data_IF_347616006875
#
_entry.id   IF_347616006875
#
_cell.length_a   1.000
_cell.length_b   1.000
_cell.length_c   1.000
_cell.angle_alpha   90.00
_cell.angle_beta   90.00
_cell.angle_gamma   90.00
#
_symmetry.space_group_name_H-M   'P 1'
#
loop_
_entity.id
_entity.type
_entity.pdbx_description
1 polymer ?
#
# COMPACT_ATOMS: atom_id res chain seq x y z
N UNK A 1 2.85 -10.80 -20.10
CA UNK A 1 2.48 -9.26 -20.85
C UNK A 1 1.20 -9.64 -21.80
N UNK A 2 1.07 -10.40 -22.87
CA UNK A 2 0.69 -10.54 -23.95
C UNK A 2 -1.44 -11.02 -23.34
N UNK A 3 -1.27 -11.68 -22.60
CA UNK A 3 -2.44 -12.28 -21.71
C UNK A 3 -2.93 -11.15 -21.25
N UNK A 4 -2.19 -10.26 -20.63
CA UNK A 4 -2.90 -9.01 -19.75
C UNK A 4 -3.56 -8.01 -20.88
N UNK A 5 -2.74 -8.08 -22.31
CA UNK A 5 -3.25 -6.68 -23.21
C UNK A 5 -4.32 -7.17 -23.77
N UNK A 6 -4.12 -9.09 -23.87
CA UNK A 6 -5.62 -9.40 -24.63
C UNK A 6 -6.98 -9.21 -23.85
N UNK A 7 -7.03 -9.31 -22.47
CA UNK A 7 -7.91 -9.38 -21.41
C UNK A 7 -8.49 -7.66 -21.61
N UNK A 8 -7.66 -6.81 -21.92
CA UNK A 8 -7.45 -5.09 -21.66
C UNK A 8 -8.64 -4.94 -22.67
N UNK A 9 -7.81 -5.65 -24.01
CA UNK A 9 -9.02 -5.42 -25.21
C UNK A 9 -10.03 -5.85 -25.46
N UNK A 10 -10.53 -7.37 -24.70
CA UNK A 10 -11.59 -7.79 -25.03
C UNK A 10 -12.55 -7.22 -24.24
N UNK A 11 -12.00 -6.29 -23.26
CA UNK A 11 -12.82 -5.92 -22.14
C UNK A 11 -13.52 -4.15 -22.54
N UNK A 12 -12.21 -3.80 -22.92
CA UNK A 12 -12.21 -2.28 -23.65
C UNK A 12 -13.64 -2.22 -24.86
N UNK A 13 -13.43 -3.22 -25.69
CA UNK A 13 -14.05 -3.01 -27.18
C UNK A 13 -15.34 -2.42 -27.09
N UNK A 14 -16.37 -2.27 -25.72
CA UNK A 14 -18.01 -2.52 -25.61
C UNK A 14 -18.05 -1.14 -25.68
N UNK A 15 -17.30 -0.14 -24.80
CA UNK A 15 -17.64 1.30 -25.06
C UNK A 15 -16.68 2.55 -25.01
N UNK A 16 -15.05 2.28 -25.33
CA UNK A 16 -13.92 3.23 -25.58
C UNK A 16 -13.15 3.27 -24.32
N UNK A 17 -13.67 2.75 -23.53
CA UNK A 17 -13.05 3.22 -21.94
C UNK A 17 -12.21 2.53 -21.57
N UNK A 18 -11.14 2.82 -21.31
CA UNK A 18 -9.49 2.07 -20.87
C UNK A 18 -9.92 0.85 -19.43
N UNK A 19 -9.93 -0.16 -19.67
CA UNK A 19 -10.10 -1.25 -18.69
C UNK A 19 -9.05 -1.18 -18.10
N UNK A 20 -8.90 -0.74 -16.80
CA UNK A 20 -7.83 -1.06 -15.67
C UNK A 20 -7.92 -2.14 -15.35
N UNK A 21 -7.23 -3.20 -15.27
CA UNK A 21 -7.06 -4.42 -14.64
C UNK A 21 -5.70 -4.75 -13.31
N UNK A 22 -6.23 -5.70 -12.53
CA UNK A 22 -4.95 -6.21 -11.91
C UNK A 22 -4.78 -7.37 -12.40
N UNK A 23 -3.09 -7.57 -12.37
CA UNK A 23 -2.63 -8.92 -12.76
C UNK A 23 -2.18 -9.43 -11.33
N UNK A 24 -2.24 -10.63 -11.16
CA UNK A 24 -1.73 -11.34 -10.24
C UNK A 24 -0.84 -12.32 -10.36
N UNK A 25 0.41 -12.48 -9.87
CA UNK A 25 1.12 -13.77 -9.71
C UNK A 25 1.45 -14.13 -8.64
N UNK A 26 0.84 -15.72 -8.66
CA UNK A 26 1.51 -16.55 -7.22
C UNK A 26 2.15 -17.81 -8.03
N UNK A 27 2.92 -17.80 -6.71
CA UNK A 27 4.27 -18.84 -6.88
C UNK A 27 3.79 -19.59 -5.25
N UNK A 28 3.81 -21.26 -5.48
CA UNK A 28 3.73 -21.90 -4.37
C UNK A 28 5.12 -22.98 -4.66
N UNK A 29 5.18 -23.80 -3.16
CA UNK A 29 5.84 -24.65 -3.46
C UNK A 29 5.15 -26.21 -3.72
N UNK A 30 3.69 -26.09 -4.12
CA UNK A 30 2.89 -26.75 -5.02
C UNK A 30 2.27 -27.87 -3.86
N UNK A 31 2.19 -28.66 -4.07
CA UNK A 31 1.58 -29.98 -3.36
C UNK A 31 2.65 -30.59 -2.28
N UNK A 32 1.88 -30.27 -0.82
CA UNK A 32 3.27 -31.19 -0.25
C UNK A 32 3.63 -32.91 -0.55
N UNK A 33 2.98 -33.67 -1.17
CA UNK A 33 2.98 -35.25 -1.63
C UNK A 33 4.07 -34.63 -2.88
N UNK A 34 4.24 -34.07 -3.66
CA UNK A 34 4.78 -34.03 -4.83
C UNK A 34 6.30 -33.00 -4.90
N UNK A 35 6.20 -32.07 -3.56
CA UNK A 35 7.00 -31.10 -3.65
C UNK A 35 7.27 -30.38 -5.25
N UNK A 36 6.77 -30.36 -6.06
CA UNK A 36 6.93 -29.44 -7.60
C UNK A 36 6.46 -27.90 -7.37
N UNK A 37 6.24 -27.01 -7.30
CA UNK A 37 6.55 -25.90 -7.84
C UNK A 37 5.17 -25.23 -8.65
N UNK A 38 3.93 -24.59 -7.77
CA UNK A 38 3.26 -24.24 -9.13
C UNK A 38 2.85 -22.69 -8.79
N UNK A 39 2.47 -22.23 -10.41
CA UNK A 39 2.88 -20.61 -10.33
C UNK A 39 1.60 -21.17 -10.74
N UNK A 40 0.54 -19.68 -10.81
CA UNK A 40 -0.27 -19.05 -12.39
C UNK A 40 -0.72 -17.26 -11.77
N UNK A 41 -1.10 -17.02 -12.87
CA UNK A 41 -1.68 -15.34 -12.97
C UNK A 41 -3.00 -15.46 -12.80
N UNK A 42 -3.48 -14.35 -12.43
CA UNK A 42 -4.73 -14.11 -12.15
C UNK A 42 -4.69 -12.64 -13.09
N UNK A 43 -5.82 -12.34 -13.96
CA UNK A 43 -6.10 -11.18 -14.52
C UNK A 43 -7.34 -10.67 -13.88
N UNK A 44 -7.77 -9.51 -13.29
CA UNK A 44 -9.74 -9.55 -13.11
C UNK A 44 -9.44 -7.73 -13.15
N UNK A 45 -10.57 -7.42 -13.38
CA UNK A 45 -11.20 -5.89 -13.58
C UNK A 45 -10.53 -5.01 -12.26
N UNK A 46 -9.87 -4.10 -12.01
CA UNK A 46 -9.67 -3.15 -11.19
C UNK A 46 -11.25 -3.08 -10.13
N UNK A 47 -10.62 -3.61 -8.80
CA UNK A 47 -12.59 -3.01 -7.58
C UNK A 47 -12.56 -1.38 -8.18
N UNK A 48 -13.87 -1.23 -8.30
CA UNK A 48 -14.57 0.25 -8.26
C UNK A 48 -14.20 1.13 -7.06
N UNK A 49 -14.16 0.58 -6.11
CA UNK A 49 -13.83 0.91 -4.54
C UNK A 49 -12.64 1.81 -4.94
N UNK A 50 -11.25 0.59 -5.27
CA UNK A 50 -10.07 1.39 -5.37
C UNK A 50 -10.04 2.50 -6.23
N UNK A 51 -10.42 2.66 -7.21
CA UNK A 51 -10.47 3.84 -8.37
C UNK A 51 -10.86 4.94 -7.19
N UNK A 52 -12.61 4.83 -6.87
CA UNK A 52 -13.28 5.64 -5.83
C UNK A 52 -11.92 6.16 -4.71
N UNK A 53 -10.85 5.15 -3.86
CA UNK A 53 -9.84 5.81 -2.77
C UNK A 53 -8.56 6.58 -3.74
N UNK A 54 -8.51 5.90 -4.95
CA UNK A 54 -7.34 6.70 -5.54
C UNK A 54 -8.19 8.57 -5.87
N UNK A 55 -9.25 8.71 -6.11
CA UNK A 55 -9.98 10.20 -6.06
C UNK A 55 -10.15 10.96 -5.13
N UNK A 56 -10.97 10.10 -4.08
CA UNK A 56 -11.07 10.51 -2.70
C UNK A 56 -10.77 10.46 -1.35
N UNK A 57 -9.43 9.13 -1.36
CA UNK A 57 -8.70 9.40 -0.44
C UNK A 57 -9.67 8.26 0.29
N UNK A 58 -9.08 8.21 1.36
CA UNK A 58 -9.26 7.00 2.72
C UNK A 58 -8.98 7.79 3.78
N UNK A 59 -10.27 7.02 4.67
CA UNK A 59 -9.94 6.51 6.33
C UNK A 59 -9.44 5.97 7.00
N UNK A 60 -9.09 6.09 7.77
CA UNK A 60 -7.73 4.67 8.02
C UNK A 60 -8.12 4.94 9.81
N UNK A 61 -8.14 3.58 10.73
CA UNK A 61 -7.86 3.36 11.90
C UNK A 61 -6.70 2.49 12.05
N UNK A 62 -6.20 2.93 12.95
CA UNK A 62 -4.64 2.32 14.05
C UNK A 62 -5.01 0.76 14.22
N UNK A 63 -4.30 0.03 14.13
CA UNK A 63 -4.22 -1.16 15.38
C UNK A 63 -3.16 -2.27 14.96
N UNK A 64 -2.85 -2.21 16.61
CA UNK A 64 -1.82 -3.31 16.55
C UNK A 64 -1.92 -4.42 15.44
N UNK A 65 -0.66 -5.06 14.78
CA UNK A 65 -1.10 -6.02 13.85
C UNK A 65 -1.32 -7.36 14.48
N UNK A 66 -1.41 -7.55 15.72
CA UNK A 66 -2.13 -8.36 16.42
C UNK A 66 -0.95 -10.00 16.68
N UNK A 67 0.24 -9.69 16.16
CA UNK A 67 0.77 -10.76 16.13
C UNK A 67 2.76 -9.74 16.19
N UNK A 68 3.59 -10.04 17.08
CA UNK A 68 5.26 -10.06 16.66
C UNK A 68 5.41 -10.40 15.41
N UNK A 69 6.45 -9.35 14.49
CA UNK A 69 7.33 -9.82 13.79
C UNK A 69 8.67 -9.57 14.63
N UNK A 70 9.39 -10.73 14.56
CA UNK A 70 10.70 -11.58 15.47
C UNK A 70 11.67 -11.64 14.25
N UNK A 71 12.36 -10.52 14.16
CA UNK A 71 13.57 -10.78 12.88
C UNK A 71 14.41 -12.55 13.44
N UNK A 72 14.29 -12.57 14.46
CA UNK A 72 15.05 -13.82 14.95
C UNK A 72 14.47 -15.46 14.87
N UNK A 73 13.69 -15.45 14.19
CA UNK A 73 12.41 -16.13 14.10
C UNK A 73 13.05 -16.91 12.67
N UNK A 74 13.41 -17.79 12.42
CA UNK A 74 14.13 -18.33 11.00
C UNK A 74 13.59 -18.90 10.42
N UNK A 75 11.78 -19.13 10.65
CA UNK A 75 11.37 -19.78 9.73
C UNK A 75 10.18 -18.40 9.29
N UNK A 76 10.06 -17.48 9.88
CA UNK A 76 9.53 -15.66 9.78
C UNK A 76 10.24 -15.49 8.77
N UNK A 77 10.01 -15.72 6.99
CA UNK A 77 10.40 -14.58 6.25
C UNK A 77 9.86 -12.80 6.18
N UNK A 78 10.52 -12.69 6.66
CA UNK A 78 10.16 -10.90 6.76
C UNK A 78 11.11 -10.43 5.32
N UNK A 79 10.40 -9.68 4.90
CA UNK A 79 9.73 -8.99 4.02
C UNK A 79 9.34 -9.44 2.51
N UNK A 80 8.95 -10.97 3.13
CA UNK A 80 8.38 -11.58 1.72
C UNK A 80 7.12 -11.11 1.36
N UNK A 81 6.20 -11.32 0.25
CA UNK A 81 5.00 -10.73 0.30
C UNK A 81 4.24 -12.34 0.36
N UNK A 82 3.62 -12.51 1.47
CA UNK A 82 3.09 -13.64 1.28
C UNK A 82 1.46 -14.08 1.27
N UNK A 83 0.59 -15.09 1.02
CA UNK A 83 -0.29 -15.27 0.63
C UNK A 83 -1.63 -16.04 2.26
N UNK A 84 -0.60 -15.05 3.41
CA UNK A 84 -1.18 -15.12 5.05
C UNK A 84 -2.27 -14.08 5.04
N UNK A 85 -2.94 -13.92 4.21
CA UNK A 85 -4.05 -12.01 4.26
C UNK A 85 -4.86 -12.84 5.09
N UNK A 86 -5.90 -13.87 6.18
CA UNK A 86 -6.66 -14.16 6.96
C UNK A 86 -6.77 -12.96 8.08
N UNK A 87 -5.74 -12.38 8.66
CA UNK A 87 -5.78 -11.38 9.63
C UNK A 87 -5.82 -10.41 9.32
N UNK A 88 -4.90 -9.69 7.80
CA UNK A 88 -5.36 -8.72 7.03
C UNK A 88 -6.61 -8.51 6.38
N UNK A 89 -7.82 -9.39 6.34
CA UNK A 89 -8.85 -9.26 5.85
C UNK A 89 -9.89 -9.31 6.97
N UNK A 90 -9.53 -9.71 8.05
CA UNK A 90 -10.41 -9.74 9.40
C UNK A 90 -10.13 -8.42 10.02
N UNK A 91 -9.38 -7.29 10.10
CA UNK A 91 -8.42 -6.41 10.29
C UNK A 91 -9.01 -5.14 9.54
N UNK A 92 -9.31 -5.31 8.04
CA UNK A 92 -10.21 -4.85 6.92
C UNK A 92 -11.64 -4.64 7.53
N UNK A 93 -12.22 -6.29 7.64
CA UNK A 93 -13.66 -6.08 7.77
C UNK A 93 -13.56 -5.16 9.19
N UNK A 94 -13.26 -5.12 9.92
CA UNK A 94 -13.05 -4.71 11.71
C UNK A 94 -13.17 -3.03 11.45
N UNK A 95 -11.94 -2.77 10.35
CA UNK A 95 -12.23 -0.95 10.03
C UNK A 95 -13.28 -0.67 9.48
N UNK A 96 -14.11 -1.20 8.31
CA UNK A 96 -15.14 -1.01 7.85
C UNK A 96 -16.60 -0.98 8.73
N UNK A 97 -16.85 -2.02 9.69
CA UNK A 97 -17.17 -1.54 11.24
C UNK A 97 -17.32 -0.52 12.03
N UNK A 98 -15.96 0.61 12.16
CA UNK A 98 -15.42 1.43 12.29
C UNK A 98 -16.05 2.50 11.37
N UNK A 99 -16.20 2.30 10.11
CA UNK A 99 -16.20 3.28 9.14
C UNK A 99 -15.14 3.27 8.61
N UNK A 100 -14.35 3.46 8.44
CA UNK A 100 -13.22 3.21 8.28
C UNK A 100 -12.44 2.32 6.38
N UNK A 101 -11.81 2.85 5.99
CA UNK A 101 -11.65 2.33 4.72
C UNK A 101 -10.62 1.77 4.38
N UNK A 102 -9.62 1.63 5.45
CA UNK A 102 -8.22 0.91 5.45
C UNK A 102 -8.19 0.64 7.17
N UNK A 103 -6.43 0.41 7.33
CA UNK A 103 -5.78 0.33 8.49
C UNK A 103 -4.73 0.89 8.07
N UNK A 104 -3.99 0.98 9.50
CA UNK A 104 -2.04 1.63 9.49
C UNK A 104 -2.14 0.27 10.82
N UNK A 105 -1.25 -0.40 10.42
CA UNK A 105 -0.26 -1.41 11.07
C UNK A 105 0.19 -0.34 12.45
N UNK A 106 0.14 -0.68 13.51
CA UNK A 106 1.42 0.04 14.97
C UNK A 106 2.01 -1.35 15.26
N UNK A 107 2.97 -1.01 15.64
CA UNK A 107 4.12 -1.70 16.80
C UNK A 107 3.69 -0.96 18.40
N UNK A 108 2.40 -1.94 19.28
CA UNK A 108 1.90 -1.85 20.21
C UNK A 108 3.46 -1.18 21.64
N UNK A 109 3.99 -2.19 21.25
CA UNK A 109 5.18 -1.51 22.89
C UNK A 109 5.79 -0.75 22.10
N UNK A 110 6.08 0.30 20.80
CA UNK A 110 7.13 1.33 20.41
C UNK A 110 5.84 2.19 20.04
N UNK A 111 4.43 1.96 19.27
CA UNK A 111 3.71 3.48 18.83
C UNK A 111 4.19 3.18 17.40
N UNK A 112 5.47 2.35 16.86
CA UNK A 112 6.38 2.91 15.63
C UNK A 112 5.32 2.57 14.58
N UNK A 113 5.14 3.06 13.34
CA UNK A 113 3.92 2.93 12.48
C UNK A 113 4.54 1.75 11.68
N UNK A 114 3.71 0.71 10.97
CA UNK A 114 4.57 -0.04 10.23
C UNK A 114 4.00 -0.15 8.37
N UNK A 115 3.52 -0.66 8.81
CA UNK A 115 2.22 -0.45 6.96
C UNK A 115 0.63 -0.13 6.80
N UNK A 116 -0.02 -0.27 5.73
CA UNK A 116 -1.57 -0.04 5.42
C UNK A 116 -1.79 -2.10 5.36
N UNK A 117 -2.94 -2.30 5.25
CA UNK A 117 -3.14 -3.66 5.19
C UNK A 117 -2.82 -4.62 3.96
N UNK A 118 -2.48 -3.20 3.12
CA UNK A 118 -2.27 -3.96 1.59
C UNK A 118 -1.56 -3.06 1.01
N UNK A 119 -0.97 -1.84 1.46
CA UNK A 119 -0.21 -0.34 0.90
C UNK A 119 0.91 -0.48 1.87
N UNK A 120 2.27 0.39 1.14
CA UNK A 120 3.01 0.77 2.11
C UNK A 120 2.34 2.52 2.46
N UNK A 121 2.83 3.24 3.62
CA UNK A 121 2.54 4.09 4.37
C UNK A 121 3.39 5.22 3.76
N UNK A 122 3.22 6.19 3.23
CA UNK A 122 4.26 7.18 2.72
C UNK A 122 3.19 8.76 3.76
N UNK A 123 4.65 9.27 4.53
CA UNK A 123 4.30 10.83 4.46
C UNK A 123 5.36 11.64 4.41
N UNK A 124 4.55 12.82 3.86
CA UNK A 124 5.18 13.92 3.79
C UNK A 124 5.17 15.26 4.48
N UNK A 125 6.23 15.99 4.14
CA UNK A 125 6.45 16.99 5.34
C UNK A 125 6.73 18.12 4.42
N UNK A 126 6.83 19.61 4.90
CA UNK A 126 6.85 20.26 4.57
C UNK A 126 8.03 20.82 4.11
N UNK A 127 8.35 21.33 2.91
CA UNK A 127 10.07 21.71 2.17
C UNK A 127 10.34 20.19 1.33
N UNK A 128 9.58 19.66 0.40
CA UNK A 128 9.98 18.06 -0.27
C UNK A 128 10.28 17.37 0.37
N UNK A 129 9.87 16.87 1.68
CA UNK A 129 10.51 15.59 2.26
C UNK A 129 9.33 14.47 2.43
N UNK A 130 9.50 13.11 1.91
CA UNK A 130 9.21 12.43 1.94
C UNK A 130 9.40 10.79 2.96
N UNK A 131 8.50 10.19 3.81
CA UNK A 131 9.01 9.41 4.44
C UNK A 131 8.45 7.98 4.73
N UNK A 132 9.01 7.00 4.48
CA UNK A 132 8.39 5.67 5.07
C UNK A 132 8.54 4.73 5.60
N UNK A 133 7.68 4.30 6.95
CA UNK A 133 8.51 2.85 7.86
C UNK A 133 9.86 2.11 6.94
N UNK A 134 10.86 2.14 7.82
CA UNK A 134 12.15 1.61 7.97
C UNK A 134 11.21 -0.15 6.89
N UNK A 135 11.70 -0.86 6.17
CA UNK A 135 11.98 -1.93 5.28
C UNK A 135 11.87 -2.72 7.20
N UNK A 136 11.16 -4.24 6.54
CA UNK A 136 12.08 -5.05 8.00
C UNK A 136 11.28 -4.93 9.05
N UNK A 137 11.07 -5.94 10.50
CA UNK A 137 10.22 -5.99 11.57
C UNK A 137 9.28 -5.39 11.23
N UNK A 138 8.58 -6.45 10.07
CA UNK A 138 6.69 -6.34 10.14
C UNK A 138 6.59 -5.29 8.74
N UNK A 139 7.55 -4.64 8.06
CA UNK A 139 6.92 -3.50 6.74
C UNK A 139 7.83 -4.26 5.65
N UNK A 140 6.62 -4.41 4.84
CA UNK A 140 7.31 -4.95 3.31
C UNK A 140 8.27 -3.77 2.79
N UNK A 141 9.48 -4.53 1.89
CA UNK A 141 10.40 -3.49 0.87
C UNK A 141 8.98 -3.09 -0.54
N UNK A 142 8.21 -2.22 -0.07
CA UNK A 142 7.30 -2.22 -1.42
C UNK A 142 7.90 -1.47 -2.84
N UNK A 143 7.71 -2.43 -4.12
CA UNK A 143 8.07 -2.20 -5.09
C UNK A 143 7.93 -0.16 -5.23
N UNK A 144 6.42 -0.25 -5.11
CA UNK A 144 5.77 0.68 -5.18
C UNK A 144 6.74 2.38 -4.94
N UNK A 145 6.80 1.96 -3.85
CA UNK A 145 7.11 3.10 -2.76
C UNK A 145 8.61 3.49 -3.18
N UNK A 146 9.14 2.52 -3.49
CA UNK A 146 10.73 2.43 -3.75
C UNK A 146 10.50 3.52 -5.43
N UNK A 147 10.01 3.05 -5.90
CA UNK A 147 9.78 3.88 -7.27
C UNK A 147 9.12 5.29 -7.18
N UNK A 148 8.51 5.44 -6.11
CA UNK A 148 8.29 6.64 -5.84
C UNK A 148 9.45 7.20 -5.30
N UNK A 149 10.05 7.08 -4.43
CA UNK A 149 11.30 7.33 -3.82
C UNK A 149 12.25 7.78 -4.51
N UNK A 150 12.57 7.29 -6.10
CA UNK A 150 13.52 7.55 -6.84
C UNK A 150 13.27 8.31 -7.62
N UNK A 151 11.80 9.00 -8.33
CA UNK A 151 10.75 9.62 -9.04
C UNK A 151 11.27 10.99 -7.87
N UNK A 152 10.89 11.07 -6.63
CA UNK A 152 11.17 12.42 -6.13
C UNK A 152 11.97 12.58 -5.64
N UNK A 153 13.32 11.85 -5.83
CA UNK A 153 14.40 12.46 -5.38
C UNK A 153 15.09 12.84 -6.89
N UNK A 154 14.89 12.43 -7.58
CA UNK A 154 15.43 13.20 -9.20
C UNK A 154 14.37 14.37 -9.65
N UNK A 155 13.30 14.91 -8.52
CA UNK A 155 12.46 15.96 -8.77
C UNK A 155 13.00 16.62 -7.71
N UNK A 156 14.09 16.15 -6.83
CA UNK A 156 14.81 17.10 -6.00
C UNK A 156 14.24 17.27 -4.25
N UNK A 157 13.76 16.38 -4.18
CA UNK A 157 12.80 15.54 -2.93
C UNK A 157 13.85 15.17 -2.11
N UNK A 158 13.62 14.63 -0.39
CA UNK A 158 14.27 14.59 0.40
C UNK A 158 13.72 13.36 1.12
N UNK A 159 14.30 11.79 0.23
CA UNK A 159 13.39 10.39 0.81
C UNK A 159 14.06 9.86 1.77
N UNK A 160 13.43 8.89 2.43
CA UNK A 160 14.03 8.60 3.66
C UNK A 160 13.34 7.60 4.27
N UNK A 161 13.70 6.26 4.12
CA UNK A 161 13.08 5.06 5.19
C UNK A 161 13.73 5.35 6.40
N UNK A 162 12.84 5.24 7.43
CA UNK A 162 13.09 5.08 8.72
C UNK A 162 11.80 5.05 9.93
N UNK A 163 12.42 4.77 10.88
CA UNK A 163 11.02 4.72 12.01
C UNK A 163 10.38 6.00 12.08
N UNK A 164 8.81 5.82 11.75
CA UNK A 164 8.10 6.62 12.13
C UNK A 164 7.16 6.45 13.11
N UNK A 165 6.70 7.98 13.61
CA UNK A 165 5.81 7.02 14.78
C UNK A 165 4.64 7.78 14.90
N UNK A 166 2.80 7.30 15.28
CA UNK A 166 1.79 7.95 14.98
C UNK A 166 2.00 9.08 14.78
N UNK A 167 2.25 9.95 16.37
CA UNK A 167 2.27 11.31 16.82
C UNK A 167 2.69 11.63 14.86
N UNK A 168 3.69 11.32 14.50
CA UNK A 168 4.44 12.19 13.11
C UNK A 168 3.41 11.99 11.90
N UNK A 169 2.41 11.13 12.09
CA UNK A 169 1.29 11.26 10.63
C UNK A 169 0.52 12.31 10.75
N UNK A 170 -0.15 12.46 12.31
CA UNK A 170 -0.97 13.89 12.94
C UNK A 170 -0.36 14.86 12.53
N UNK A 171 0.82 15.18 12.65
CA UNK A 171 1.85 16.37 12.48
C UNK A 171 2.21 16.69 11.23
N UNK A 172 1.85 15.66 10.11
CA UNK A 172 2.41 15.51 8.56
C UNK A 172 1.01 16.69 7.64
N UNK A 173 2.32 17.01 6.85
CA UNK A 173 1.58 17.73 5.44
C UNK A 173 0.76 16.86 4.43
N UNK A 174 1.18 15.95 4.64
CA UNK A 174 -0.54 14.63 4.17
C UNK A 174 0.23 13.17 4.71
N UNK A 175 -0.67 12.14 4.79
CA UNK A 175 -0.18 10.94 4.95
C UNK A 175 -0.84 9.90 3.61
N UNK A 176 -0.27 9.34 2.66
CA UNK A 176 -0.40 8.68 1.31
C UNK A 176 -0.66 7.21 1.95
N UNK A 177 -1.52 6.16 1.78
CA UNK A 177 -1.65 4.88 0.71
C UNK A 177 -1.10 4.36 0.15
N UNK A 178 -0.18 3.88 -0.90
CA UNK A 178 0.35 3.26 -1.92
C UNK A 178 0.32 1.75 -2.01
N UNK A 179 0.14 1.57 -3.27
CA UNK A 179 -0.07 0.14 -3.67
C UNK A 179 0.32 0.12 -4.88
N UNK A 180 0.67 -1.14 -6.28
CA UNK A 180 0.82 -1.36 -7.56
C UNK A 180 -0.79 -1.06 -7.86
N UNK A 181 -1.64 -1.62 -6.93
CA UNK A 181 -3.18 -1.39 -7.97
C UNK A 181 -4.17 0.39 -7.34
N UNK A 182 -3.75 0.52 -6.05
CA UNK A 182 -3.79 1.83 -5.25
C UNK A 182 -3.53 2.65 -5.67
N UNK A 183 -2.35 2.58 -6.47
CA UNK A 183 -1.05 3.78 -7.01
C UNK A 183 -0.95 5.31 -5.67
N UNK A 184 -2.06 5.75 -5.57
CA UNK A 184 -2.05 6.74 -4.29
C UNK A 184 -2.89 7.02 -3.65
N UNK A 185 -3.44 6.75 -2.65
CA UNK A 185 -4.43 7.13 -1.82
C UNK A 185 -4.37 8.32 -0.81
N UNK A 186 -4.74 9.35 -0.73
CA UNK A 186 -4.30 10.55 0.50
C UNK A 186 -5.42 9.90 1.58
N UNK A 187 -4.54 9.57 2.75
CA UNK A 187 -5.09 9.55 4.04
C UNK A 187 -6.03 10.84 4.43
N UNK A 188 -7.18 11.32 4.69
CA UNK A 188 -8.19 12.24 4.43
C UNK A 188 -8.61 12.30 6.69
N UNK A 189 -8.41 10.81 7.19
CA UNK A 189 -9.05 10.66 8.16
C UNK A 189 -8.04 9.88 8.70
N UNK A 190 -7.94 10.51 10.20
CA UNK A 190 -7.11 9.28 10.95
C UNK A 190 -7.28 8.90 12.42
N UNK A 191 -7.73 7.62 13.07
CA UNK A 191 -8.53 7.63 14.19
C UNK A 191 -9.64 8.44 14.32
N UNK A 192 -10.27 9.06 13.29
CA UNK A 192 -11.69 9.64 13.33
C UNK A 192 -11.21 11.20 13.19
N UNK A 193 -9.70 11.84 13.58
CA UNK A 193 -8.84 12.74 13.52
C UNK A 193 -9.07 13.16 11.65
N UNK A 194 -9.74 14.55 10.95
CA UNK A 194 -9.47 14.89 9.76
C UNK A 194 -7.78 15.44 9.51
N UNK A 195 -7.15 14.76 8.65
CA UNK A 195 -5.84 14.94 8.48
C UNK A 195 -5.67 16.59 7.53
N UNK A 196 -5.18 17.50 7.39
CA UNK A 196 -5.05 18.75 6.38
C UNK A 196 -4.89 18.14 5.07
N UNK A 197 -5.68 18.67 4.51
CA UNK A 197 -5.43 18.55 2.90
C UNK A 197 -4.18 19.77 2.36
N UNK A 198 -3.01 19.28 2.23
CA UNK A 198 -2.22 20.56 1.63
C UNK A 198 -2.32 21.08 0.45
N UNK A 199 -1.94 22.49 -0.22
CA UNK A 199 -2.21 23.32 -1.05
C UNK A 199 -1.81 22.61 -2.65
N UNK A 200 -0.46 21.55 -2.32
CA UNK A 200 0.46 20.82 -3.49
C UNK A 200 -0.35 19.26 -3.46
N UNK A 201 -1.07 18.82 -2.98
CA UNK A 201 -1.49 17.70 -2.33
C UNK A 201 -1.40 17.21 -4.40
N UNK A 202 -2.45 18.32 -4.82
CA UNK A 202 -2.55 17.81 -6.34
C UNK A 202 -0.50 17.12 -7.57
N UNK A 203 -0.20 18.24 -6.91
CA UNK A 203 1.82 18.17 -7.09
C UNK A 203 2.18 16.88 -6.45
N UNK A 204 2.10 15.92 -5.27
CA UNK A 204 2.41 15.37 -4.41
C UNK A 204 1.65 13.81 -5.22
N UNK A 205 0.26 13.88 -5.84
CA UNK A 205 -0.33 13.14 -6.47
C UNK A 205 0.18 12.52 -7.82
N UNK A 206 0.61 13.88 -8.56
CA UNK A 206 1.13 13.65 -10.12
C UNK A 206 2.17 12.81 -9.66
N UNK A 207 3.35 13.38 -8.82
CA UNK A 207 4.55 12.82 -8.67
C UNK A 207 4.96 10.98 -8.11
N UNK A 208 3.86 10.85 -7.53
CA UNK A 208 3.36 9.67 -7.12
C UNK A 208 2.61 8.88 -8.33
N UNK A 209 2.11 9.35 -9.25
CA UNK A 209 1.64 8.37 -10.56
C UNK A 209 2.54 8.53 -11.57
N UNK A 210 3.48 9.44 -11.74
CA UNK A 210 4.21 9.84 -12.41
C UNK A 210 5.58 8.63 -12.33
N UNK A 211 5.37 8.15 -11.09
CA UNK A 211 6.63 6.58 -10.68
C UNK A 211 6.51 5.03 -11.34
N UNK A 212 5.23 5.29 -11.73
CA UNK A 212 4.31 4.13 -12.10
C UNK A 212 3.93 4.42 -13.42
N UNK A 213 4.14 5.28 -14.39
CA UNK A 213 3.98 5.76 -15.71
C UNK A 213 4.78 4.75 -16.76
#
# INVERSE_FOLDING_TARGET
EEAVADYCRERGGEAGVAVEAKCTWTLTRGRETTGVPTAWITVRPLPKEVLRQRERGVSVVTTPRGYAVDADVPWMREGAKTLNYALTMAALRWAGEQGADDIIYIDPGTGRVLEGATSSVLMVKKGGRMRTPAPGAGVLAGTTQAAIFERAERAGWKCKAKDIYLSELFKAESVWLVSSTRIAARVKRLDGTKLPAPDNAQEIRQLIEGALA
#
